data_IF_567598268625
#
_entry.id   IF_567598268625
#
_cell.length_a   1.000
_cell.length_b   1.000
_cell.length_c   1.000
_cell.angle_alpha   90.00
_cell.angle_beta   90.00
_cell.angle_gamma   90.00
#
_symmetry.space_group_name_H-M   'P 1'
#
loop_
_entity.id
_entity.type
_entity.pdbx_description
1 polymer ?
#
# COMPACT_ATOMS: atom_id res chain seq x y z
N UNK A 1 5.96 12.25 21.36
CA UNK A 1 4.98 12.32 20.26
C UNK A 1 4.76 11.08 19.55
N UNK A 2 3.47 10.97 18.80
CA UNK A 2 2.99 9.74 18.73
C UNK A 2 3.61 9.24 17.40
N UNK A 3 4.87 8.52 17.83
CA UNK A 3 5.66 8.10 17.00
C UNK A 3 5.72 8.74 15.56
N UNK A 4 5.10 7.74 14.33
CA UNK A 4 5.14 8.24 12.47
C UNK A 4 4.41 9.66 12.66
N UNK A 5 3.65 9.40 13.94
CA UNK A 5 2.38 10.69 13.38
C UNK A 5 3.11 12.19 13.61
N UNK A 6 3.91 12.69 14.34
CA UNK A 6 4.90 14.03 14.66
C UNK A 6 6.09 13.66 14.46
N UNK A 7 6.94 13.82 13.07
CA UNK A 7 8.00 13.87 12.56
C UNK A 7 8.21 15.39 12.34
N UNK A 8 9.81 15.54 11.70
CA UNK A 8 9.99 16.59 11.42
C UNK A 8 10.69 16.62 9.94
N UNK A 9 10.61 15.52 9.56
CA UNK A 9 10.97 14.85 8.40
C UNK A 9 9.81 13.89 7.84
N UNK A 10 9.28 14.06 6.59
CA UNK A 10 8.19 12.97 6.58
C UNK A 10 7.68 13.43 5.21
N UNK A 11 7.93 12.31 4.30
CA UNK A 11 7.36 12.22 2.57
C UNK A 11 5.73 12.62 2.88
N UNK A 12 5.68 13.44 1.36
CA UNK A 12 3.94 13.38 1.11
C UNK A 12 3.82 13.13 -0.65
N UNK A 13 2.56 12.54 -1.15
CA UNK A 13 1.85 11.94 -2.19
C UNK A 13 0.79 13.17 -1.88
N UNK A 14 1.53 13.86 -2.90
CA UNK A 14 0.62 15.17 -3.62
C UNK A 14 0.26 15.02 -4.85
N UNK A 15 -0.72 15.67 -5.78
CA UNK A 15 -1.35 16.09 -6.94
C UNK A 15 -2.07 17.51 -7.12
N UNK A 16 -1.44 18.36 -7.95
CA UNK A 16 -2.43 19.39 -7.92
C UNK A 16 -3.36 19.10 -9.39
N UNK A 17 -4.40 19.17 -9.41
CA UNK A 17 -5.55 19.12 -10.25
C UNK A 17 -5.96 19.98 -10.39
N UNK A 18 -5.31 20.81 -11.92
CA UNK A 18 -5.74 22.28 -12.43
C UNK A 18 -7.45 21.97 -13.16
N UNK A 19 -8.60 22.65 -12.59
CA UNK A 19 -10.12 22.53 -13.23
C UNK A 19 -10.38 24.05 -13.82
N UNK A 20 -11.18 24.18 -14.71
CA UNK A 20 -12.19 24.90 -14.85
C UNK A 20 -12.97 25.94 -14.02
N UNK A 21 -13.06 26.88 -13.52
CA UNK A 21 -13.77 27.76 -12.87
C UNK A 21 -14.92 27.36 -12.77
N UNK A 22 -15.44 26.65 -11.57
CA UNK A 22 -17.32 26.08 -11.85
C UNK A 22 -17.82 24.83 -11.96
N UNK A 23 -16.67 24.03 -12.37
CA UNK A 23 -16.55 22.19 -12.07
C UNK A 23 -15.89 21.96 -10.80
N UNK A 24 -15.46 22.98 -10.38
CA UNK A 24 -14.12 22.39 -8.95
C UNK A 24 -14.94 21.00 -8.08
N UNK A 25 -16.13 21.98 -7.82
CA UNK A 25 -16.94 20.80 -7.14
C UNK A 25 -17.35 19.69 -7.37
N UNK A 26 -17.47 19.59 -9.01
CA UNK A 26 -17.12 17.97 -9.42
C UNK A 26 -16.20 17.24 -9.34
N UNK A 27 -14.89 17.99 -9.37
CA UNK A 27 -13.61 17.37 -9.05
C UNK A 27 -13.08 17.26 -8.13
N UNK A 28 -14.05 18.00 -6.95
CA UNK A 28 -13.77 17.70 -5.91
C UNK A 28 -14.31 16.55 -4.94
N UNK A 29 -15.15 16.16 -5.62
CA UNK A 29 -16.46 15.05 -5.06
C UNK A 29 -15.48 13.95 -5.63
N UNK A 30 -15.03 13.87 -7.33
CA UNK A 30 -14.78 12.67 -7.99
C UNK A 30 -12.94 12.41 -7.21
N UNK A 31 -12.52 13.39 -6.75
CA UNK A 31 -10.71 13.10 -5.83
C UNK A 31 -11.32 12.56 -4.76
N UNK A 32 -12.39 13.07 -4.06
CA UNK A 32 -12.38 12.42 -2.54
C UNK A 32 -12.94 11.08 -2.80
N UNK A 33 -13.80 10.62 -3.18
CA UNK A 33 -14.38 9.20 -3.95
C UNK A 33 -13.24 8.33 -4.30
N UNK A 34 -12.30 8.79 -5.16
CA UNK A 34 -11.26 8.20 -6.18
C UNK A 34 -9.85 7.98 -4.84
N UNK A 35 -9.64 8.63 -4.11
CA UNK A 35 -8.90 8.79 -2.71
C UNK A 35 -9.24 7.66 -1.42
N UNK A 36 -10.70 7.33 -1.21
CA UNK A 36 -11.12 6.79 -0.38
C UNK A 36 -11.34 5.19 -1.01
N UNK A 37 -11.82 4.89 -2.40
CA UNK A 37 -11.53 3.78 -3.09
C UNK A 37 -9.96 3.45 -3.38
N UNK A 38 -9.44 4.22 -3.56
CA UNK A 38 -7.73 3.77 -3.45
C UNK A 38 -7.24 3.34 -1.92
N UNK A 39 -7.77 3.93 -1.24
CA UNK A 39 -7.38 3.39 0.15
C UNK A 39 -8.38 2.44 0.33
N UNK A 40 -9.13 1.81 0.08
CA UNK A 40 -10.07 0.15 0.42
C UNK A 40 -8.84 -0.79 -0.98
N UNK A 41 -8.43 0.02 -2.00
CA UNK A 41 -7.76 -1.33 -2.69
C UNK A 41 -6.52 -1.70 -2.25
N UNK A 42 -5.74 -0.54 -1.18
CA UNK A 42 -4.63 -1.08 -0.82
C UNK A 42 -5.07 -1.67 0.60
N UNK A 43 -6.12 -2.34 0.67
CA UNK A 43 -6.92 -3.15 2.08
C UNK A 43 -7.45 -2.77 3.22
N UNK A 44 -7.31 -1.28 3.34
CA UNK A 44 -7.78 -0.85 4.24
C UNK A 44 -9.47 -1.20 3.94
N UNK A 45 -10.07 -1.66 5.55
CA UNK A 45 -11.48 -1.75 5.84
C UNK A 45 -12.23 -0.44 5.47
N UNK A 46 -13.51 -0.06 5.04
CA UNK A 46 -14.16 1.13 5.32
C UNK A 46 -14.86 1.05 6.61
N UNK A 47 -15.06 0.14 7.67
CA UNK A 47 -15.33 0.06 8.68
C UNK A 47 -14.33 1.05 9.92
N UNK A 48 -12.91 1.44 9.29
CA UNK A 48 -12.04 1.70 10.16
C UNK A 48 -11.26 3.34 9.32
N UNK A 49 -12.20 3.40 8.20
CA UNK A 49 -11.84 4.64 7.47
C UNK A 49 -13.37 5.90 7.58
N UNK A 50 -13.06 7.01 7.50
CA UNK A 50 -14.51 7.81 7.52
C UNK A 50 -14.25 9.18 6.50
N UNK A 51 -14.88 9.97 5.81
CA UNK A 51 -14.86 11.22 5.71
C UNK A 51 -15.40 11.86 6.76
N UNK A 52 -14.30 13.17 6.79
CA UNK A 52 -14.23 14.32 8.02
C UNK A 52 -14.40 15.71 7.45
N UNK A 53 -15.67 16.12 6.91
CA UNK A 53 -14.99 17.34 6.50
C UNK A 53 -14.80 18.85 7.19
N UNK A 54 -14.22 19.62 6.92
CA UNK A 54 -13.88 20.71 8.08
C UNK A 54 -14.97 21.61 7.88
N UNK A 55 -15.32 21.97 9.44
CA UNK A 55 -15.95 23.16 9.77
C UNK A 55 -15.68 24.78 9.05
N UNK A 56 -16.23 25.68 8.63
CA UNK A 56 -15.87 26.95 8.55
C UNK A 56 -14.95 27.81 9.27
N UNK A 57 -14.45 26.61 10.43
CA UNK A 57 -13.08 27.91 11.29
C UNK A 57 -12.19 27.05 11.60
N UNK A 58 -12.35 25.88 10.72
CA UNK A 58 -10.99 24.76 10.49
C UNK A 58 -10.56 24.96 9.33
N UNK A 59 -11.39 25.68 7.83
CA UNK A 59 -11.31 25.84 6.84
C UNK A 59 -9.81 26.94 7.06
N UNK A 60 -8.52 26.61 5.75
CA UNK A 60 -7.60 27.58 6.29
C UNK A 60 -8.65 28.53 4.62
N UNK A 61 -7.74 29.75 5.24
CA UNK A 61 -8.33 31.42 4.17
C UNK A 61 -8.84 30.78 2.82
N UNK A 62 -8.00 30.18 2.00
CA UNK A 62 -7.99 30.05 0.75
C UNK A 62 -8.57 28.44 0.08
N UNK A 63 -9.19 27.66 0.93
CA UNK A 63 -10.03 26.65 0.95
C UNK A 63 -11.66 27.00 0.92
N UNK A 64 -12.21 26.53 -0.08
CA UNK A 64 -13.69 26.28 -0.52
C UNK A 64 -14.32 25.30 0.07
N UNK A 65 -13.56 24.20 0.15
CA UNK A 65 -14.16 22.80 1.14
C UNK A 65 -12.36 22.17 1.27
N UNK A 66 -13.05 21.16 2.73
CA UNK A 66 -11.49 20.77 2.66
C UNK A 66 -12.02 19.21 3.64
N UNK A 67 -12.07 18.30 3.11
CA UNK A 67 -12.67 16.56 3.47
C UNK A 67 -11.06 15.71 3.75
N UNK A 68 -10.91 15.15 4.82
CA UNK A 68 -10.34 14.53 5.68
C UNK A 68 -10.48 13.28 5.09
N UNK A 69 -9.79 12.35 4.86
CA UNK A 69 -10.29 10.72 5.26
C UNK A 69 -9.08 10.68 6.32
N UNK A 70 -10.42 10.22 7.35
CA UNK A 70 -9.22 9.37 8.62
C UNK A 70 -9.50 8.43 8.79
N UNK A 71 -8.34 7.35 9.03
CA UNK A 71 -8.56 5.91 9.73
C UNK A 71 -8.57 5.88 11.31
N UNK A 72 -9.39 5.00 11.98
CA UNK A 72 -8.86 4.41 13.24
C UNK A 72 -7.73 3.53 13.39
N UNK A 73 -6.64 4.10 13.48
CA UNK A 73 -5.80 3.91 14.45
C UNK A 73 -6.37 3.15 15.87
N UNK A 74 -4.84 2.35 16.33
CA UNK A 74 -4.76 1.64 17.84
C UNK A 74 -5.45 2.56 18.75
N UNK A 75 -4.70 4.00 18.40
CA UNK A 75 -4.82 5.32 19.35
C UNK A 75 -5.91 6.52 19.24
N UNK A 76 -6.90 5.82 18.07
CA UNK A 76 -8.41 6.75 17.50
C UNK A 76 -7.87 6.97 16.33
N UNK A 77 -8.82 7.90 16.04
CA UNK A 77 -9.18 8.43 14.72
C UNK A 77 -8.09 9.03 14.86
N UNK A 78 -7.40 9.45 13.82
CA UNK A 78 -6.49 10.37 12.59
C UNK A 78 -6.86 10.81 11.52
N UNK A 79 -6.19 11.78 10.84
CA UNK A 79 -6.22 12.24 9.78
C UNK A 79 -4.95 11.80 8.55
N UNK A 80 -5.42 11.13 7.60
CA UNK A 80 -4.69 10.05 6.89
C UNK A 80 -4.91 10.88 5.49
N UNK A 81 -5.92 11.33 4.34
CA UNK A 81 -5.61 11.84 3.23
C UNK A 81 -6.39 13.23 3.36
N UNK A 82 -5.99 14.05 3.06
CA UNK A 82 -6.73 15.22 2.77
C UNK A 82 -7.49 15.43 1.44
N UNK A 83 -7.77 16.03 0.94
CA UNK A 83 -8.36 16.53 -0.11
C UNK A 83 -9.19 18.14 0.11
N UNK A 84 -8.50 18.82 -0.77
CA UNK A 84 -8.62 20.35 -0.61
C UNK A 84 -9.01 20.95 -1.93
N UNK A 85 -10.26 21.83 -2.21
CA UNK A 85 -10.46 22.93 -3.18
C UNK A 85 -9.92 24.08 -2.54
N UNK A 86 -9.21 24.64 -3.43
CA UNK A 86 -8.29 25.93 -2.85
C UNK A 86 -8.60 26.84 -4.03
N UNK A 87 -9.46 26.79 -4.74
CA UNK A 87 -9.99 27.78 -5.97
C UNK A 87 -9.00 28.63 -6.64
N UNK A 88 -8.58 29.57 -7.44
CA UNK A 88 -7.35 29.85 -7.56
C UNK A 88 -6.27 30.63 -6.50
N UNK A 89 -6.10 30.51 -5.88
CA UNK A 89 -5.35 31.70 -4.48
C UNK A 89 -4.33 30.97 -4.85
N UNK A 90 -3.71 30.10 -5.14
CA UNK A 90 -1.98 29.51 -5.27
C UNK A 90 -1.63 29.71 -6.28
N UNK A 91 -2.45 29.89 -7.58
CA UNK A 91 -2.15 30.68 -9.05
C UNK A 91 -2.13 32.00 -8.97
N UNK A 92 -2.70 32.62 -8.60
CA UNK A 92 -3.62 34.17 -8.36
C UNK A 92 -1.99 34.19 -7.36
N UNK A 93 -1.57 34.19 -6.25
CA UNK A 93 -0.59 34.89 -5.36
C UNK A 93 0.54 34.30 -5.80
N UNK A 94 1.12 33.19 -6.27
CA UNK A 94 2.15 33.06 -7.59
C UNK A 94 2.53 34.35 -8.79
N UNK A 95 1.06 34.88 -9.33
CA UNK A 95 1.09 35.37 -10.69
C UNK A 95 1.26 36.91 -9.74
N UNK A 96 0.88 37.35 -9.18
CA UNK A 96 1.32 38.55 -8.30
C UNK A 96 2.79 38.72 -8.04
N UNK A 97 3.00 37.73 -7.49
CA UNK A 97 4.72 37.95 -7.37
C UNK A 97 5.53 37.96 -8.38
N UNK A 98 5.31 36.91 -9.01
CA UNK A 98 6.39 37.11 -10.30
C UNK A 98 6.18 37.70 -11.37
N UNK A 99 5.14 38.33 -11.77
CA UNK A 99 4.64 39.09 -12.68
C UNK A 99 4.64 38.26 -14.04
N UNK A 100 4.30 36.67 -13.83
CA UNK A 100 4.01 35.58 -15.01
C UNK A 100 2.79 35.56 -15.30
N UNK A 101 2.79 35.44 -16.20
CA UNK A 101 0.83 35.24 -16.98
C UNK A 101 0.71 33.55 -16.53
N UNK A 102 -0.04 32.96 -15.31
CA UNK A 102 -0.16 31.78 -15.52
C UNK A 102 -2.02 31.41 -15.59
N UNK A 103 -2.27 32.25 -16.60
CA UNK A 103 -4.10 32.15 -17.08
C UNK A 103 -3.81 30.59 -18.19
N UNK A 104 -4.99 29.67 -18.20
CA UNK A 104 -4.97 29.03 -19.16
C UNK A 104 -5.94 29.42 -20.48
N UNK A 105 -5.45 29.46 -21.51
CA UNK A 105 -6.79 30.06 -22.77
C UNK A 105 -7.31 28.57 -22.99
N UNK A 106 -8.69 28.29 -22.69
CA UNK A 106 -9.42 27.36 -23.42
C UNK A 106 -9.95 27.54 -24.53
N UNK A 107 -9.58 26.37 -26.06
CA UNK A 107 -9.31 26.75 -27.31
C UNK A 107 -10.78 26.11 -27.54
N UNK A 108 -11.91 25.99 -26.78
CA UNK A 108 -13.09 25.48 -26.96
C UNK A 108 -14.46 26.56 -26.81
N UNK A 109 -13.83 27.59 -25.85
CA UNK A 109 -14.99 28.62 -25.71
C UNK A 109 -13.92 29.71 -26.50
N UNK A 110 -12.52 30.16 -26.34
CA UNK A 110 -11.79 30.96 -26.82
C UNK A 110 -11.46 32.00 -25.48
N UNK A 111 -11.77 31.65 -24.05
CA UNK A 111 -11.76 32.40 -22.77
C UNK A 111 -10.30 32.26 -22.51
N UNK A 112 -9.78 33.40 -21.57
CA UNK A 112 -8.77 32.85 -20.54
C UNK A 112 -9.21 32.96 -18.90
N UNK A 113 -8.78 31.92 -18.12
CA UNK A 113 -9.26 32.11 -16.84
C UNK A 113 -7.77 31.65 -16.37
N UNK A 114 -7.54 32.24 -14.72
CA UNK A 114 -6.74 31.26 -13.59
C UNK A 114 -7.44 29.87 -13.23
N UNK A 115 -7.32 28.62 -13.34
CA UNK A 115 -7.25 27.49 -12.67
C UNK A 115 -7.68 27.25 -11.49
N UNK A 116 -8.63 26.80 -11.27
CA UNK A 116 -9.09 26.43 -10.05
C UNK A 116 -8.07 24.89 -9.53
N UNK A 117 -7.97 24.94 -8.25
CA UNK A 117 -6.74 23.75 -7.83
C UNK A 117 -7.45 22.88 -6.71
N UNK A 118 -7.97 21.55 -7.07
CA UNK A 118 -8.50 20.44 -5.80
C UNK A 118 -7.17 19.34 -5.99
N UNK A 119 -6.65 19.41 -4.79
CA UNK A 119 -4.95 18.74 -4.08
C UNK A 119 -5.85 17.78 -3.40
N UNK A 120 -5.65 16.38 -3.24
CA UNK A 120 -5.32 15.08 -2.35
C UNK A 120 -4.01 15.31 -2.38
N UNK A 121 -3.48 15.02 -1.32
CA UNK A 121 -2.54 14.89 -0.31
C UNK A 121 -2.57 14.17 0.60
N UNK A 122 -1.86 13.11 0.68
CA UNK A 122 -1.36 11.69 1.70
C UNK A 122 -0.03 11.52 2.03
N UNK A 123 0.00 11.23 3.71
CA UNK A 123 1.30 11.58 4.22
C UNK A 123 1.78 10.33 3.56
N UNK A 124 3.11 9.90 3.10
CA UNK A 124 3.72 8.61 3.05
C UNK A 124 3.87 7.45 4.25
N UNK A 125 4.13 7.67 5.47
CA UNK A 125 4.50 6.76 6.37
C UNK A 125 3.36 6.84 7.45
N UNK A 126 2.05 7.69 7.56
CA UNK A 126 0.69 7.91 7.74
C UNK A 126 -0.39 6.92 6.91
N UNK A 127 0.21 6.29 5.44
CA UNK A 127 -0.30 5.37 4.92
C UNK A 127 0.50 4.24 5.19
N UNK A 128 1.29 4.21 5.18
CA UNK A 128 2.87 2.74 6.01
C UNK A 128 1.54 2.31 6.88
N UNK A 129 1.81 3.41 8.20
CA UNK A 129 1.67 2.90 9.20
C UNK A 129 0.20 2.19 9.70
N UNK A 130 -0.97 2.75 7.99
CA UNK A 130 -2.57 2.66 8.39
C UNK A 130 -2.52 1.05 7.61
N UNK A 131 -2.03 0.66 6.85
CA UNK A 131 -1.54 -0.46 5.94
C UNK A 131 -0.71 -1.55 7.18
N UNK A 132 -0.19 -1.21 7.79
CA UNK A 132 0.45 -2.13 8.72
C UNK A 132 -0.64 -2.22 10.14
N UNK A 133 -1.23 -1.48 10.36
CA UNK A 133 -2.24 -1.59 11.61
C UNK A 133 -3.23 -2.42 11.16
N UNK A 134 -3.67 -1.96 9.89
CA UNK A 134 -4.87 -3.26 9.38
C UNK A 134 -4.45 -4.65 9.39
N UNK A 135 -3.41 -5.07 8.96
CA UNK A 135 -2.65 -6.59 8.20
C UNK A 135 -2.36 -6.53 9.50
N UNK A 136 -1.98 -6.22 10.48
CA UNK A 136 -1.20 -6.93 11.79
C UNK A 136 -2.40 -7.96 12.55
N UNK A 137 -2.61 -9.31 12.32
CA UNK A 137 -3.34 -9.93 13.33
C UNK A 137 -2.18 -10.78 14.36
N UNK A 138 -2.84 -11.18 15.38
CA UNK A 138 -3.16 -12.49 15.90
C UNK A 138 -3.94 -13.73 15.78
N UNK A 139 -3.10 -14.53 15.25
CA UNK A 139 -3.64 -15.86 15.26
C UNK A 139 -3.71 -17.25 15.92
N UNK A 140 -4.80 -17.85 16.67
CA UNK A 140 -5.07 -18.63 17.92
C UNK A 140 -4.94 -20.08 16.47
N UNK A 141 -4.06 -21.22 16.99
CA UNK A 141 -3.71 -22.10 16.28
C UNK A 141 -4.72 -23.34 16.70
N UNK A 142 -5.02 -24.60 15.92
CA UNK A 142 -5.40 -25.65 16.57
C UNK A 142 -4.81 -26.07 17.62
N UNK A 143 -3.44 -25.76 17.57
CA UNK A 143 -2.33 -26.32 18.72
C UNK A 143 -2.61 -26.04 20.23
N UNK A 144 -2.94 -24.32 19.96
CA UNK A 144 -3.27 -23.92 21.02
C UNK A 144 -2.07 -22.79 21.29
N UNK A 145 -0.94 -22.78 20.41
CA UNK A 145 0.06 -21.51 19.89
C UNK A 145 -0.82 -20.74 19.25
N UNK A 146 -0.32 -19.58 19.39
CA UNK A 146 -0.54 -18.20 18.85
C UNK A 146 0.74 -17.63 17.53
N UNK A 147 0.56 -17.00 16.42
CA UNK A 147 1.04 -16.73 15.96
C UNK A 147 0.93 -15.90 15.37
N UNK A 148 1.74 -14.80 15.09
CA UNK A 148 1.95 -13.20 14.79
C UNK A 148 1.79 -12.83 13.02
N UNK A 149 1.24 -12.24 12.48
CA UNK A 149 1.50 -12.21 11.07
C UNK A 149 1.18 -11.13 10.64
N UNK A 150 1.66 -10.46 9.49
CA UNK A 150 0.86 -9.58 8.84
C UNK A 150 0.19 -9.96 7.67
N UNK A 151 -0.97 -9.79 7.78
CA UNK A 151 -2.21 -9.73 6.39
C UNK A 151 -2.00 -9.23 5.04
N UNK A 152 -0.75 -8.32 4.87
CA UNK A 152 -0.89 -7.19 3.81
C UNK A 152 -1.14 -8.18 2.86
N UNK A 153 -1.45 -7.25 1.78
CA UNK A 153 -2.05 -7.72 0.53
C UNK A 153 -1.18 -7.98 -0.85
N UNK A 154 -1.30 -8.94 -1.26
CA UNK A 154 0.21 -9.71 -2.11
C UNK A 154 0.86 -8.62 -2.30
N UNK A 155 0.55 -8.08 -3.18
CA UNK A 155 1.54 -6.71 -4.47
C UNK A 155 2.10 -5.70 -3.34
N UNK A 156 1.49 -5.98 -2.10
CA UNK A 156 2.52 -4.60 -1.13
C UNK A 156 3.07 -5.43 -0.21
N UNK A 157 3.47 -6.85 0.21
CA UNK A 157 4.54 -7.40 0.69
C UNK A 157 5.80 -7.25 0.50
N UNK A 158 6.44 -6.85 1.08
CA UNK A 158 8.04 -6.27 1.21
C UNK A 158 8.35 -7.44 0.49
N UNK A 159 8.50 -8.66 1.05
CA UNK A 159 9.12 -10.18 0.27
C UNK A 159 8.12 -10.89 -0.40
N UNK A 160 7.84 -11.23 -1.37
CA UNK A 160 6.87 -11.70 -2.45
C UNK A 160 7.19 -13.57 -2.05
N UNK A 161 8.10 -14.27 -2.04
CA UNK A 161 8.61 -15.78 -1.37
C UNK A 161 9.61 -15.47 -0.75
N UNK A 162 9.66 -16.30 0.04
CA UNK A 162 10.64 -16.76 0.68
C UNK A 162 11.26 -18.19 -0.25
N UNK A 163 12.09 -18.75 -0.49
CA UNK A 163 12.81 -19.78 -0.31
C UNK A 163 13.39 -20.79 0.86
N UNK A 164 12.76 -21.71 1.28
CA UNK A 164 13.33 -22.38 2.27
C UNK A 164 13.81 -23.74 2.10
N UNK A 165 14.94 -24.01 2.13
CA UNK A 165 15.16 -26.00 2.17
C UNK A 165 14.74 -26.46 3.74
N UNK A 166 14.15 -28.00 3.17
CA UNK A 166 13.56 -28.81 4.66
C UNK A 166 14.49 -28.84 5.14
N UNK A 167 15.92 -29.14 5.06
CA UNK A 167 16.94 -29.54 5.47
C UNK A 167 18.14 -28.94 4.99
N UNK A 168 19.57 -28.47 5.59
CA UNK A 168 20.68 -27.70 4.93
C UNK A 168 20.94 -28.80 3.94
N UNK A 169 21.06 -29.82 3.83
CA UNK A 169 21.91 -30.93 2.90
C UNK A 169 20.97 -30.47 1.20
N UNK A 170 19.46 -29.93 1.32
CA UNK A 170 18.80 -29.75 0.24
C UNK A 170 19.00 -28.28 -0.23
N UNK A 171 20.22 -27.47 0.27
CA UNK A 171 20.47 -26.14 0.18
C UNK A 171 20.71 -25.64 -1.19
N UNK A 172 21.69 -26.34 -1.79
CA UNK A 172 21.85 -26.18 -3.27
C UNK A 172 20.81 -26.01 -4.24
N UNK A 173 20.31 -27.56 -4.32
CA UNK A 173 18.70 -27.07 -4.75
C UNK A 173 17.65 -25.94 -4.58
N UNK A 174 17.68 -25.57 -3.52
CA UNK A 174 16.92 -24.57 -2.73
C UNK A 174 17.64 -22.76 -3.40
N UNK A 175 18.59 -23.12 -3.12
CA UNK A 175 19.29 -22.09 -4.22
C UNK A 175 19.15 -21.64 -5.66
N UNK A 176 19.73 -22.62 -6.38
CA UNK A 176 18.95 -22.64 -7.36
C UNK A 176 17.47 -22.39 -7.59
N UNK A 177 16.49 -22.69 -7.00
CA UNK A 177 14.78 -22.10 -6.98
C UNK A 177 15.19 -20.58 -6.90
N UNK A 178 15.49 -20.04 -5.90
CA UNK A 178 15.53 -18.70 -5.32
C UNK A 178 16.65 -18.20 -6.44
N UNK A 179 17.43 -18.39 -6.67
CA UNK A 179 18.19 -18.01 -8.25
C UNK A 179 17.10 -17.64 -9.01
N UNK A 180 16.30 -18.57 -9.49
CA UNK A 180 15.34 -18.24 -10.65
C UNK A 180 14.33 -17.47 -10.25
N UNK A 181 13.82 -17.37 -9.45
CA UNK A 181 12.80 -16.55 -8.63
C UNK A 181 12.96 -15.40 -8.59
N UNK A 182 14.25 -15.14 -8.05
CA UNK A 182 14.68 -13.25 -7.44
C UNK A 182 14.76 -12.60 -8.84
N UNK A 183 14.90 -13.43 -10.01
CA UNK A 183 14.67 -12.04 -11.11
C UNK A 183 13.48 -11.83 -11.40
N UNK A 184 12.54 -12.03 -10.93
CA UNK A 184 10.95 -11.21 -11.17
C UNK A 184 10.56 -10.86 -9.94
N UNK A 185 11.01 -11.31 -8.92
CA UNK A 185 10.35 -11.25 -7.54
C UNK A 185 10.97 -10.60 -6.37
N UNK A 186 11.16 -10.25 -5.58
CA UNK A 186 11.61 -9.65 -4.16
C UNK A 186 11.46 -11.15 -3.41
N UNK A 187 12.60 -11.66 -3.31
CA UNK A 187 12.58 -12.60 -2.74
C UNK A 187 13.58 -13.23 -1.32
N UNK A 188 13.18 -13.62 -0.45
CA UNK A 188 13.78 -14.21 0.66
C UNK A 188 14.61 -15.75 0.71
N UNK A 189 15.78 -15.99 1.47
CA UNK A 189 16.27 -17.31 1.45
C UNK A 189 16.70 -17.60 2.71
N UNK A 190 16.24 -18.35 3.62
CA UNK A 190 16.55 -18.74 4.77
C UNK A 190 16.90 -20.33 5.06
N UNK A 191 18.07 -20.34 5.48
CA UNK A 191 18.61 -22.18 6.17
C UNK A 191 18.57 -21.87 7.41
N UNK A 192 18.46 -20.82 8.31
CA UNK A 192 18.98 -20.95 9.90
C UNK A 192 17.30 -21.80 10.71
N UNK A 193 17.37 -22.67 11.25
CA UNK A 193 16.86 -23.19 12.26
C UNK A 193 15.74 -23.90 11.64
N UNK A 194 14.33 -24.73 12.42
CA UNK A 194 13.52 -25.76 11.99
C UNK A 194 12.47 -25.14 10.79
N UNK A 195 11.70 -25.69 9.80
CA UNK A 195 10.66 -24.84 9.13
C UNK A 195 9.92 -24.42 9.51
N UNK A 196 9.14 -24.72 10.40
CA UNK A 196 8.41 -24.01 11.34
C UNK A 196 8.35 -22.26 11.72
N UNK A 197 9.72 -22.46 12.38
CA UNK A 197 10.52 -21.08 12.71
C UNK A 197 10.10 -19.74 11.58
N UNK A 198 10.84 -20.59 10.60
CA UNK A 198 10.93 -20.06 8.94
C UNK A 198 9.98 -19.47 8.66
N UNK A 199 8.77 -20.14 8.97
CA UNK A 199 7.61 -20.12 8.48
C UNK A 199 6.82 -18.81 9.03
N UNK A 200 6.91 -18.74 10.56
CA UNK A 200 6.81 -17.92 11.70
C UNK A 200 7.78 -16.26 11.21
N UNK A 201 8.56 -16.37 10.79
CA UNK A 201 9.40 -15.46 10.86
C UNK A 201 8.73 -14.59 9.13
N UNK A 202 8.20 -15.51 8.47
CA UNK A 202 8.05 -14.81 7.36
C UNK A 202 6.54 -14.50 7.00
N UNK A 203 5.86 -15.10 7.81
CA UNK A 203 4.73 -14.81 8.21
C UNK A 203 4.26 -13.21 8.94
N UNK A 204 5.18 -13.12 9.97
CA UNK A 204 5.29 -12.00 10.91
C UNK A 204 5.81 -10.74 10.05
N UNK A 205 6.39 -10.90 8.80
CA UNK A 205 7.12 -9.94 7.76
C UNK A 205 5.88 -9.59 6.51
N UNK A 206 4.82 -10.60 6.44
CA UNK A 206 3.73 -10.64 5.79
C UNK A 206 4.21 -11.06 4.45
N UNK A 207 5.18 -11.73 4.26
CA UNK A 207 5.51 -12.67 2.68
C UNK A 207 4.05 -13.54 2.36
N UNK A 208 3.68 -13.36 1.33
CA UNK A 208 2.33 -14.20 1.34
C UNK A 208 2.89 -15.84 0.83
N UNK A 209 4.13 -16.13 0.55
CA UNK A 209 4.23 -17.34 0.11
C UNK A 209 5.62 -18.06 0.14
N UNK A 210 6.05 -19.16 0.56
CA UNK A 210 7.04 -19.58 1.21
C UNK A 210 7.05 -20.96 0.21
N UNK A 211 7.77 -21.04 -0.57
CA UNK A 211 8.19 -22.15 -1.57
C UNK A 211 9.30 -23.10 -0.61
N UNK A 212 9.09 -24.34 0.01
CA UNK A 212 10.01 -25.28 0.34
C UNK A 212 10.50 -26.36 -0.91
N UNK A 213 11.61 -27.04 0.01
CA UNK A 213 12.39 -27.61 -1.09
C UNK A 213 12.58 -28.76 -0.12
N UNK A 214 12.02 -30.23 -0.17
CA UNK A 214 12.14 -31.29 0.45
C UNK A 214 12.86 -31.97 -0.44
N UNK A 215 12.99 -33.78 0.06
CA UNK A 215 13.50 -34.79 -0.49
C UNK A 215 13.01 -35.10 -1.50
N UNK A 216 11.53 -34.77 -1.72
CA UNK A 216 10.57 -35.79 -2.87
C UNK A 216 11.50 -34.15 -4.06
N UNK A 217 11.49 -33.64 -3.57
CA UNK A 217 12.09 -32.56 -5.03
C UNK A 217 13.17 -32.63 -5.67
N UNK A 218 13.86 -33.82 -5.53
CA UNK A 218 15.01 -34.13 -5.91
C UNK A 218 14.40 -35.47 -7.08
N UNK A 219 13.20 -35.86 -6.81
CA UNK A 219 12.69 -36.73 -7.68
C UNK A 219 12.00 -36.41 -8.98
N UNK A 220 11.03 -35.41 -8.37
CA UNK A 220 9.24 -34.76 -9.12
C UNK A 220 10.26 -33.76 -9.73
N UNK A 221 11.02 -32.60 -9.32
CA UNK A 221 11.07 -31.54 -9.51
C UNK A 221 9.97 -30.53 -9.37
N UNK A 222 9.33 -31.19 -7.97
CA UNK A 222 8.50 -30.32 -7.68
C UNK A 222 8.51 -29.94 -6.26
N UNK A 223 8.01 -28.65 -5.64
CA UNK A 223 8.34 -27.89 -4.72
C UNK A 223 6.94 -27.45 -3.82
N UNK A 224 7.27 -27.47 -2.12
CA UNK A 224 5.62 -27.22 -1.44
C UNK A 224 5.61 -25.95 -1.55
N UNK A 225 4.55 -25.38 -2.10
CA UNK A 225 4.73 -23.66 -2.29
C UNK A 225 3.36 -23.49 -0.54
N UNK A 226 3.84 -22.81 0.62
CA UNK A 226 2.72 -22.67 1.45
C UNK A 226 2.20 -21.45 1.73
N UNK A 227 0.90 -21.04 1.23
CA UNK A 227 0.14 -19.38 1.38
C UNK A 227 0.26 -19.44 3.21
N UNK A 228 0.39 -17.56 3.23
CA UNK A 228 0.29 -16.94 4.21
C UNK A 228 -0.67 -17.18 5.41
N UNK A 229 -2.16 -17.12 4.33
CA UNK A 229 -3.41 -16.18 5.39
C UNK A 229 -4.04 -18.11 5.47
N UNK A 230 -4.34 -18.74 4.73
CA UNK A 230 -4.88 -20.04 4.94
C UNK A 230 -3.83 -21.10 5.55
N UNK A 231 -2.63 -21.33 5.25
CA UNK A 231 -1.26 -21.77 5.84
C UNK A 231 -1.45 -23.40 4.87
N UNK A 232 -2.44 -23.17 3.82
CA UNK A 232 -2.34 -24.41 3.03
C UNK A 232 -1.29 -24.50 1.94
N UNK A 233 -1.11 -25.87 1.51
CA UNK A 233 0.35 -26.59 0.67
C UNK A 233 0.12 -26.73 -0.13
N UNK A 234 0.49 -26.58 -1.57
CA UNK A 234 -0.01 -27.54 -2.91
C UNK A 234 1.68 -27.74 -3.45
N UNK A 235 1.21 -28.81 -4.14
CA UNK A 235 3.00 -29.49 -4.30
C UNK A 235 2.65 -28.77 -5.71
N UNK A 236 4.09 -27.79 -6.30
CA UNK A 236 3.92 -27.05 -7.68
C UNK A 236 5.09 -27.54 -7.96
N UNK A 237 4.96 -28.16 -9.90
CA UNK A 237 6.10 -28.38 -10.72
C UNK A 237 7.15 -26.69 -10.43
N UNK A 238 8.16 -26.73 -10.36
CA UNK A 238 9.17 -25.77 -10.50
C UNK A 238 9.03 -24.84 -11.95
N UNK A 239 8.84 -25.62 -12.99
CA UNK A 239 8.29 -24.89 -14.12
C UNK A 239 7.62 -24.07 -14.33
N UNK A 240 6.61 -24.11 -13.58
CA UNK A 240 5.08 -23.52 -13.39
C UNK A 240 5.03 -22.62 -12.25
N UNK A 241 6.18 -22.42 -11.37
CA UNK A 241 6.22 -21.63 -10.54
C UNK A 241 6.33 -20.33 -10.50
N UNK A 242 6.57 -19.88 -11.21
CA UNK A 242 6.74 -18.57 -11.79
C UNK A 242 5.25 -17.79 -12.03
N UNK A 243 4.53 -18.67 -12.87
CA UNK A 243 3.01 -18.35 -13.37
C UNK A 243 1.93 -18.55 -12.43
N UNK A 244 2.23 -19.39 -11.49
CA UNK A 244 1.45 -19.11 -9.89
C UNK A 244 1.89 -18.41 -9.32
N UNK A 245 3.08 -18.33 -9.13
CA UNK A 245 2.98 -16.75 -7.89
C UNK A 245 2.32 -15.20 -8.87
N UNK A 246 2.90 -15.50 -9.77
CA UNK A 246 2.65 -13.96 -10.63
C UNK A 246 0.98 -14.03 -11.10
N UNK A 247 0.69 -15.04 -11.16
CA UNK A 247 -1.25 -15.13 -10.77
C UNK A 247 -1.43 -14.16 -10.13
N UNK A 248 -0.89 -14.82 -8.19
CA UNK A 248 -1.57 -14.59 -7.13
C UNK A 248 -0.88 -13.13 -6.53
N UNK A 249 -0.16 -12.73 -6.68
CA UNK A 249 0.69 -11.09 -6.66
C UNK A 249 -0.04 -9.89 -7.60
N UNK A 250 -0.55 -10.31 -8.17
CA UNK A 250 -1.60 -9.07 -8.51
C UNK A 250 -2.53 -8.81 -8.22
N UNK A 251 -2.50 -7.24 -8.01
CA UNK A 251 -3.83 -7.31 -7.75
C UNK A 251 -4.97 -6.18 -8.44
#
# INVERSE_FOLDING_TARGET
GNFIFRTREFEQMELEFFCKPGTDNEWFDYWRKFCFEFLSYLGLSADNMRYRDHSEQELSHYSKATTDIEYRFPFGWGELWGVANRTNYDLRVHQEHSGENLEYFDPEDNSKYLPYVVEPSVGVERLFLAVLCESYDIEELPDGETRELLRLQPQLAPVKVAVLPLVNKLKDRALSVFEELRQEFNCEFDTSGAIGKRYRRQDAIGTPFCVTIDYDTLDDDAVTVRERDTMEQERIKISDLKAYINERIKG
#
